data_IF_639718488914
#
_entry.id   IF_639718488914
#
_cell.length_a   1.000
_cell.length_b   1.000
_cell.length_c   1.000
_cell.angle_alpha   90.00
_cell.angle_beta   90.00
_cell.angle_gamma   90.00
#
_symmetry.space_group_name_H-M   'P 1'
#
loop_
_entity.id
_entity.type
_entity.pdbx_description
1 polymer ?
#
# COMPACT_ATOMS: atom_id res chain seq x y z
N UNK A 1 -11.45 7.87 5.29
CA UNK A 1 -11.18 7.26 6.91
C UNK A 1 -9.72 8.25 8.04
N UNK A 2 -8.91 8.18 7.15
CA UNK A 2 -7.13 8.77 7.62
C UNK A 2 -7.36 10.04 6.82
N UNK A 3 -7.95 10.76 6.42
CA UNK A 3 -7.69 12.07 5.93
C UNK A 3 -9.44 12.89 5.92
N UNK A 4 -10.19 12.45 6.91
CA UNK A 4 -11.57 13.41 6.90
C UNK A 4 -11.32 13.90 8.43
N UNK A 5 -10.04 13.65 9.28
CA UNK A 5 -9.98 14.59 10.07
C UNK A 5 -10.97 14.10 11.18
N UNK A 6 -11.84 13.12 11.13
CA UNK A 6 -12.81 12.83 12.22
C UNK A 6 -12.35 11.54 13.36
N UNK A 7 -11.09 10.61 12.95
CA UNK A 7 -10.67 9.60 13.67
C UNK A 7 -9.33 9.84 13.80
N UNK A 8 -8.52 11.22 14.03
CA UNK A 8 -7.15 11.60 14.06
C UNK A 8 -6.35 11.06 15.32
N UNK A 9 -7.41 11.55 16.66
CA UNK A 9 -6.87 11.31 17.66
C UNK A 9 -6.96 9.64 18.38
N UNK A 10 -8.25 8.87 17.55
CA UNK A 10 -7.98 7.53 17.53
C UNK A 10 -7.00 6.73 17.04
N UNK A 11 -6.60 7.40 15.86
CA UNK A 11 -5.62 6.82 14.83
C UNK A 11 -4.29 7.30 15.84
N UNK A 12 -3.64 8.58 15.95
CA UNK A 12 -2.74 8.67 17.07
C UNK A 12 -2.40 7.95 17.80
N UNK A 13 -3.76 7.90 18.82
CA UNK A 13 -3.43 7.62 20.20
C UNK A 13 -3.54 5.82 20.38
N UNK A 14 -4.21 4.86 19.61
CA UNK A 14 -4.36 3.56 19.49
C UNK A 14 -2.86 2.67 18.97
N UNK A 15 -2.49 3.61 17.38
CA UNK A 15 -1.13 3.20 17.06
C UNK A 15 0.54 3.15 18.10
N UNK A 16 0.20 4.42 18.74
CA UNK A 16 1.45 4.97 19.34
C UNK A 16 1.46 4.32 20.56
N UNK A 17 0.00 3.94 21.15
CA UNK A 17 0.35 3.43 22.24
C UNK A 17 0.58 1.60 21.65
N UNK A 18 -0.18 0.82 20.83
CA UNK A 18 0.59 -0.15 20.49
C UNK A 18 2.24 -0.31 20.29
N UNK A 19 2.56 0.59 19.71
CA UNK A 19 4.46 0.45 19.73
C UNK A 19 4.81 0.70 20.85
N UNK A 20 4.16 1.63 21.45
CA UNK A 20 4.49 1.83 23.13
C UNK A 20 4.80 1.00 23.80
N UNK A 21 3.77 -0.04 23.98
CA UNK A 21 3.28 -1.49 24.92
C UNK A 21 4.74 -2.52 24.27
N UNK A 22 4.48 -3.08 22.77
CA UNK A 22 5.27 -3.29 22.18
C UNK A 22 6.99 -3.48 22.67
N UNK A 23 7.90 -2.39 22.55
CA UNK A 23 8.87 -1.83 22.62
C UNK A 23 8.99 -1.59 24.42
N UNK A 24 8.15 -1.50 25.03
CA UNK A 24 8.36 -1.74 26.54
C UNK A 24 8.88 -3.00 26.64
N UNK A 25 7.65 -4.21 26.28
CA UNK A 25 8.14 -5.20 26.56
C UNK A 25 8.66 -6.43 26.06
N UNK A 26 9.53 -5.68 25.22
CA UNK A 26 10.60 -6.79 24.23
C UNK A 26 12.56 -5.86 24.41
N UNK A 27 12.39 -5.04 24.90
CA UNK A 27 13.84 -3.98 25.24
C UNK A 27 14.84 -5.28 26.03
N UNK A 28 14.39 -6.64 26.90
CA UNK A 28 14.57 -7.40 27.60
C UNK A 28 15.17 -8.72 27.03
N UNK A 29 14.07 -8.82 26.16
CA UNK A 29 14.15 -10.35 24.99
C UNK A 29 14.89 -10.22 23.69
N UNK A 30 14.97 -8.63 22.84
CA UNK A 30 15.25 -8.65 21.51
C UNK A 30 14.99 -9.36 20.42
N UNK A 31 13.42 -9.90 20.59
CA UNK A 31 13.30 -10.22 19.10
C UNK A 31 13.52 -9.62 18.19
N UNK A 32 13.69 -10.09 17.35
CA UNK A 32 13.70 -9.26 15.74
C UNK A 32 12.19 -8.75 15.72
N UNK A 33 11.86 -7.39 15.11
CA UNK A 33 10.81 -6.80 15.22
C UNK A 33 10.66 -6.65 13.86
N UNK A 34 9.69 -6.70 13.58
CA UNK A 34 9.28 -5.58 11.27
C UNK A 34 8.03 -4.87 12.16
N UNK A 35 8.32 -3.70 11.13
CA UNK A 35 7.79 -2.63 11.64
C UNK A 35 6.92 -2.20 10.12
N UNK A 36 5.83 -1.95 10.01
CA UNK A 36 5.05 -1.46 8.74
C UNK A 36 5.00 -0.12 8.81
N UNK A 37 5.59 0.36 8.39
CA UNK A 37 5.72 2.60 7.99
C UNK A 37 4.59 2.45 6.56
N UNK A 38 4.45 3.77 6.07
CA UNK A 38 3.88 3.95 5.05
C UNK A 38 4.61 5.57 4.58
N UNK A 39 4.55 5.10 3.14
CA UNK A 39 4.41 6.14 2.49
C UNK A 39 3.70 7.53 2.64
N UNK A 40 2.71 7.43 3.50
CA UNK A 40 2.20 8.85 4.11
C UNK A 40 2.95 9.50 4.88
N UNK A 41 3.77 9.03 5.41
CA UNK A 41 5.06 9.44 6.26
C UNK A 41 5.85 10.51 5.25
N UNK A 42 5.97 10.45 4.35
CA UNK A 42 6.75 11.54 3.44
C UNK A 42 6.24 13.01 3.24
N UNK A 43 6.71 13.90 3.42
CA UNK A 43 6.42 15.46 3.37
C UNK A 43 5.90 15.67 2.00
N UNK A 44 4.73 16.48 2.71
CA UNK A 44 4.11 16.66 1.37
C UNK A 44 4.48 17.62 0.24
N UNK A 45 5.38 18.34 0.47
CA UNK A 45 6.32 19.31 -0.55
C UNK A 45 6.91 18.46 -1.43
N UNK A 46 6.71 17.01 -1.37
CA UNK A 46 7.73 16.38 -2.39
C UNK A 46 6.51 15.59 -3.10
N UNK A 47 5.46 15.76 -2.57
CA UNK A 47 4.31 14.97 -3.41
C UNK A 47 3.79 15.83 -3.94
N UNK A 48 3.66 17.38 -4.65
CA UNK A 48 2.86 17.91 -5.27
C UNK A 48 3.08 18.12 -6.69
N UNK A 49 3.97 17.87 -6.68
CA UNK A 49 4.18 17.41 -8.22
C UNK A 49 3.74 16.08 -9.13
N UNK A 50 2.55 15.84 -9.92
CA UNK A 50 2.27 14.61 -10.29
C UNK A 50 2.92 13.83 -11.05
N UNK A 51 3.85 14.48 -11.82
CA UNK A 51 4.87 13.57 -12.72
C UNK A 51 6.27 13.50 -12.24
N UNK A 52 6.39 14.19 -10.72
CA UNK A 52 7.98 14.13 -10.49
C UNK A 52 8.36 14.00 -8.61
N UNK A 53 7.04 12.98 -8.49
CA UNK A 53 7.03 13.35 -6.76
C UNK A 53 8.62 12.27 -6.26
N UNK A 54 9.34 12.81 -5.01
CA UNK A 54 10.20 12.63 -4.13
C UNK A 54 9.82 12.13 -3.21
N UNK A 55 9.97 10.42 -3.53
CA UNK A 55 9.92 9.55 -2.14
C UNK A 55 10.89 8.46 -1.96
N UNK A 56 12.19 9.12 -2.14
CA UNK A 56 13.34 8.51 -1.74
C UNK A 56 13.68 8.50 -0.21
N UNK A 57 13.76 7.25 0.23
CA UNK A 57 14.38 7.04 1.77
C UNK A 57 14.63 8.59 2.56
N UNK A 58 16.00 9.11 1.46
CA UNK A 58 16.53 9.88 2.69
C UNK A 58 15.85 11.31 2.14
N UNK A 59 14.50 11.49 1.38
CA UNK A 59 13.74 12.87 2.00
C UNK A 59 12.80 13.03 1.90
N UNK A 60 12.66 12.02 3.21
CA UNK A 60 11.89 12.06 4.86
C UNK A 60 11.99 13.21 6.04
N UNK A 61 12.80 14.11 4.90
CA UNK A 61 13.14 14.98 6.08
C UNK A 61 13.67 15.71 5.10
N UNK A 62 13.33 17.60 5.45
CA UNK A 62 12.26 17.86 6.98
C UNK A 62 10.89 17.26 6.60
N UNK A 63 10.86 16.85 8.17
CA UNK A 63 9.08 16.29 7.78
C UNK A 63 8.15 17.16 7.76
N UNK A 64 7.04 16.54 6.93
CA UNK A 64 5.27 17.58 7.13
C UNK A 64 5.22 16.63 5.93
N UNK A 65 4.54 15.79 7.13
CA UNK A 65 3.61 14.90 6.27
C UNK A 65 1.96 15.27 6.23
N UNK A 66 1.31 14.93 5.53
CA UNK A 66 -0.34 15.00 4.95
C UNK A 66 -1.32 14.68 6.01
N UNK A 67 -0.93 14.15 6.76
CA UNK A 67 -2.42 13.69 8.28
C UNK A 67 -1.05 13.05 9.23
N UNK A 68 -2.09 12.85 10.26
CA UNK A 68 -2.24 12.61 11.16
C UNK A 68 -1.47 11.54 11.81
N UNK A 69 -2.04 10.28 10.32
CA UNK A 69 -1.67 9.11 10.13
C UNK A 69 -0.36 9.32 9.68
N UNK A 70 0.23 9.98 8.97
CA UNK A 70 1.72 9.80 8.29
C UNK A 70 2.40 10.51 9.59
N UNK A 71 2.33 11.42 10.08
CA UNK A 71 3.42 11.65 11.84
C UNK A 71 3.13 10.29 12.54
N UNK A 72 2.22 9.73 12.67
CA UNK A 72 2.12 8.24 13.60
C UNK A 72 3.31 7.89 13.31
N UNK A 73 3.34 7.53 11.82
CA UNK A 73 3.95 6.62 11.26
C UNK A 73 5.56 6.89 11.25
N UNK A 74 5.75 8.07 11.16
CA UNK A 74 7.31 8.80 10.98
C UNK A 74 7.39 8.31 12.72
N UNK A 75 6.80 9.12 13.79
CA UNK A 75 6.84 9.12 15.14
C UNK A 75 7.25 7.32 15.55
N UNK A 76 6.64 6.74 15.12
CA UNK A 76 6.80 5.17 15.53
C UNK A 76 7.90 4.77 14.42
N UNK A 77 7.84 4.93 13.22
CA UNK A 77 10.13 4.92 12.71
C UNK A 77 10.93 5.06 14.00
N UNK A 78 10.83 6.52 14.23
CA UNK A 78 11.96 6.70 14.96
C UNK A 78 12.14 6.17 16.42
N UNK A 79 11.15 5.95 16.45
CA UNK A 79 10.73 4.83 18.21
C UNK A 79 11.47 4.00 17.91
N UNK A 80 11.05 3.00 16.96
CA UNK A 80 11.34 1.33 16.95
C UNK A 80 13.00 1.97 16.39
N UNK A 81 13.76 2.69 15.22
CA UNK A 81 15.14 3.47 15.60
C UNK A 81 15.80 3.65 16.76
N UNK A 82 15.53 4.02 17.88
CA UNK A 82 15.73 4.52 18.85
C UNK A 82 15.63 3.19 19.81
N UNK A 83 15.15 2.65 19.93
CA UNK A 83 15.78 1.65 20.54
C UNK A 83 16.28 -0.01 19.87
N UNK A 84 16.26 -0.03 18.45
CA UNK A 84 17.81 -0.29 18.19
C UNK A 84 18.64 0.06 18.76
N UNK A 85 18.68 1.56 17.99
CA UNK A 85 20.40 1.78 18.82
C UNK A 85 21.19 1.92 20.07
N UNK A 86 19.80 2.12 21.26
CA UNK A 86 19.99 2.38 22.93
C UNK A 86 19.82 1.22 23.57
N UNK A 87 19.01 -0.50 22.74
CA UNK A 87 19.07 -1.56 24.03
C UNK A 87 19.77 -2.51 22.33
N UNK A 88 19.63 -2.15 21.58
CA UNK A 88 20.29 -3.53 20.47
C UNK A 88 18.80 -4.40 20.05
N UNK A 89 17.77 -3.77 19.97
CA UNK A 89 16.61 -4.71 19.82
C UNK A 89 16.71 -4.42 17.96
N UNK A 90 16.65 -6.03 17.23
CA UNK A 90 16.87 -6.09 16.15
C UNK A 90 15.44 -5.33 15.74
N UNK A 91 15.75 -4.68 14.77
CA UNK A 91 14.23 -3.74 13.99
C UNK A 91 14.21 -3.80 12.55
N UNK A 92 13.01 -4.02 11.54
CA UNK A 92 13.31 -4.30 10.03
C UNK A 92 11.97 -3.13 9.81
N UNK A 93 12.36 -2.04 9.03
CA UNK A 93 11.36 -1.15 8.75
C UNK A 93 10.81 -1.06 7.34
N UNK A 94 9.78 -1.25 7.05
CA UNK A 94 9.13 -1.05 5.61
C UNK A 94 8.26 0.01 5.39
N UNK A 95 8.86 1.07 4.26
CA UNK A 95 7.63 1.85 3.90
C UNK A 95 6.58 1.45 2.51
N UNK A 96 4.88 1.14 2.95
CA UNK A 96 4.59 0.51 1.82
C UNK A 96 3.95 1.86 1.36
N UNK A 97 4.10 1.00 -0.22
CA UNK A 97 3.90 2.13 -1.14
C UNK A 97 2.44 1.54 -1.53
N UNK A 98 1.54 2.13 -1.43
CA UNK A 98 0.10 1.55 -2.07
C UNK A 98 -0.44 0.26 -2.49
N UNK A 99 -0.26 -0.54 -1.39
CA UNK A 99 -0.60 -2.62 -1.78
C UNK A 99 -1.76 -2.58 -2.16
N UNK A 100 -2.37 -3.50 -2.88
CA UNK A 100 -3.38 -3.91 -3.04
C UNK A 100 -3.41 -5.06 -4.02
N UNK A 101 -4.55 -5.95 -3.83
CA UNK A 101 -4.65 -7.31 -4.01
C UNK A 101 -6.09 -7.70 -4.12
N UNK A 102 -6.58 -9.15 -4.22
CA UNK A 102 -7.38 -9.78 -3.48
C UNK A 102 -7.45 -9.86 -2.06
N UNK A 103 -8.57 -10.53 -1.75
CA UNK A 103 -8.84 -11.09 -0.31
C UNK A 103 -8.65 -9.47 0.71
N UNK A 104 -8.22 -8.03 0.26
CA UNK A 104 -8.41 -6.66 1.12
C UNK A 104 -9.77 -6.37 1.08
N UNK A 105 -9.74 -5.35 1.72
CA UNK A 105 -10.95 -4.21 1.57
C UNK A 105 -11.51 -4.04 0.10
N UNK A 106 -12.85 -4.35 -0.16
CA UNK A 106 -13.34 -4.01 -1.75
C UNK A 106 -14.57 -2.84 -1.73
N UNK A 107 -14.94 -2.75 -0.32
CA UNK A 107 -16.49 -2.09 -0.13
C UNK A 107 -16.61 -1.57 1.09
N UNK A 108 -17.76 -0.41 1.18
CA UNK A 108 -17.47 -0.19 2.69
C UNK A 108 -16.56 1.38 2.73
N UNK A 109 -16.15 1.38 1.73
CA UNK A 109 -15.67 3.00 2.32
C UNK A 109 -14.67 2.97 2.59
N UNK A 110 -13.61 2.08 2.94
CA UNK A 110 -11.96 1.80 3.25
C UNK A 110 -11.46 1.19 2.23
N UNK A 111 -11.75 1.02 1.09
CA UNK A 111 -10.95 0.11 0.09
C UNK A 111 -9.96 1.47 -0.48
N UNK A 112 -9.22 0.92 -1.32
CA UNK A 112 -8.31 1.80 -1.32
C UNK A 112 -8.77 1.48 -3.44
N UNK A 113 -8.10 2.82 -3.48
CA UNK A 113 -8.36 2.62 -5.28
C UNK A 113 -8.40 1.97 -6.23
N UNK A 114 -7.55 1.11 -6.17
CA UNK A 114 -7.68 -0.38 -7.54
C UNK A 114 -8.83 -0.87 -6.95
N UNK A 115 -8.99 -1.61 -5.73
CA UNK A 115 -10.54 -2.01 -5.57
C UNK A 115 -11.98 -1.59 -5.17
N UNK A 116 -11.66 -0.50 -5.27
CA UNK A 116 -12.87 0.43 -5.17
C UNK A 116 -13.02 0.54 -7.26
N UNK A 117 -12.07 0.90 -8.20
CA UNK A 117 -12.06 1.24 -9.17
C UNK A 117 -12.90 -0.25 -9.85
N UNK A 118 -12.13 -1.68 -9.75
CA UNK A 118 -11.82 -3.01 -9.89
C UNK A 118 -13.77 -3.12 -9.44
N UNK A 119 -13.85 -2.74 -8.19
CA UNK A 119 -15.75 -2.95 -7.88
C UNK A 119 -16.58 -2.17 -8.64
N UNK A 120 -16.21 -0.76 -8.56
CA UNK A 120 -17.48 -0.16 -9.73
C UNK A 120 -17.42 -0.68 -11.22
N UNK A 121 -16.48 -1.18 -11.99
CA UNK A 121 -16.42 -1.41 -13.26
C UNK A 121 -16.74 -2.83 -13.07
N UNK A 122 -16.99 -3.45 -12.13
CA UNK A 122 -17.49 -5.27 -12.23
C UNK A 122 -19.02 -5.00 -11.93
N UNK A 123 -19.62 -3.90 -11.18
CA UNK A 123 -20.76 -3.29 -11.09
C UNK A 123 -21.58 -3.25 -12.74
N UNK A 124 -20.70 -2.35 -13.43
CA UNK A 124 -21.27 -2.03 -14.52
C UNK A 124 -21.66 -3.10 -15.54
N UNK A 125 -22.55 -2.92 -16.31
CA UNK A 125 -23.72 -3.84 -17.47
C UNK A 125 -22.29 -4.17 -18.02
N UNK A 126 -22.35 -5.13 -19.14
CA UNK A 126 -21.83 -6.12 -19.79
C UNK A 126 -21.43 -4.93 -20.83
N UNK A 127 -21.76 -3.87 -21.41
CA UNK A 127 -21.49 -3.38 -22.37
C UNK A 127 -20.59 -2.27 -21.70
N UNK A 128 -20.91 -1.83 -20.42
CA UNK A 128 -20.10 -0.69 -20.00
C UNK A 128 -20.74 0.25 -19.29
N UNK A 129 -20.47 1.04 -19.15
CA UNK A 129 -21.26 2.57 -18.29
C UNK A 129 -19.88 3.92 -17.99
N UNK A 130 -20.93 4.41 -17.21
CA UNK A 130 -20.08 5.13 -16.08
C UNK A 130 -19.91 5.30 -15.08
N UNK A 131 -18.66 5.38 -14.35
CA UNK A 131 -18.32 5.50 -12.82
C UNK A 131 -18.11 6.81 -12.50
N UNK A 132 -18.59 7.36 -11.06
CA UNK A 132 -17.40 8.51 -10.43
C UNK A 132 -16.23 8.15 -9.96
N UNK A 133 -15.48 9.30 -10.64
CA UNK A 133 -14.15 9.43 -9.93
C UNK A 133 -13.90 10.33 -9.66
N UNK A 134 -12.98 10.80 -8.25
CA UNK A 134 -13.00 11.90 -7.64
C UNK A 134 -11.76 12.95 -7.87
N UNK A 135 -12.26 14.48 -7.79
CA UNK A 135 -11.45 14.98 -8.42
C UNK A 135 -11.28 15.09 -10.24
N UNK A 136 -10.22 15.76 -10.55
CA UNK A 136 -9.80 15.66 -11.90
C UNK A 136 -9.15 14.32 -11.93
N UNK A 137 -8.74 13.20 -11.59
CA UNK A 137 -8.52 11.62 -12.06
C UNK A 137 -6.77 11.84 -12.61
N UNK A 138 -6.83 13.42 -12.08
CA UNK A 138 -4.84 13.21 -12.80
C UNK A 138 -3.96 13.24 -11.51
N UNK A 139 -4.52 13.30 -10.29
CA UNK A 139 -3.77 12.88 -9.49
C UNK A 139 -2.98 11.38 -9.67
N UNK A 140 -1.14 11.06 -9.19
CA UNK A 140 -1.11 9.66 -9.79
C UNK A 140 -0.52 9.25 -8.50
N UNK A 141 -0.16 7.98 -9.16
CA UNK A 141 0.37 7.06 -7.67
C UNK A 141 0.32 5.70 -8.00
N UNK A 142 1.70 4.90 -7.99
CA UNK A 142 1.77 3.41 -8.01
C UNK A 142 1.27 2.81 -7.38
N UNK A 143 1.08 1.63 -7.64
CA UNK A 143 0.78 0.35 -6.82
C UNK A 143 1.20 -0.90 -6.88
N UNK A 144 1.35 -1.48 -5.90
CA UNK A 144 2.54 -2.97 -5.58
C UNK A 144 1.62 -4.06 -5.36
N UNK A 145 1.65 -4.83 -6.29
CA UNK A 145 0.64 -6.23 -5.71
C UNK A 145 0.69 -6.78 -4.47
N UNK A 146 0.25 -7.67 -3.72
CA UNK A 146 -0.16 -7.68 -2.26
C UNK A 146 1.52 -9.20 -2.39
N UNK A 147 1.17 -10.09 -3.39
CA UNK A 147 2.35 -11.13 -3.31
C UNK A 147 3.37 -10.55 -3.91
N UNK A 148 4.43 -9.72 -4.80
CA UNK A 148 5.43 -8.73 -4.27
C UNK A 148 5.73 -8.30 -3.19
N UNK A 149 4.57 -7.22 -2.52
CA UNK A 149 4.89 -7.22 -1.27
C UNK A 149 5.22 -7.81 0.32
N UNK A 150 4.75 -9.45 0.14
CA UNK A 150 4.97 -10.22 1.09
C UNK A 150 6.29 -10.50 0.70
N UNK A 151 6.79 -10.83 -0.67
CA UNK A 151 8.01 -11.35 -0.95
C UNK A 151 9.20 -10.15 -0.33
N UNK A 152 8.89 -9.17 -1.11
CA UNK A 152 9.87 -8.08 -0.41
C UNK A 152 10.12 -7.70 0.81
N UNK A 153 9.02 -8.41 1.81
CA UNK A 153 8.90 -8.17 3.32
C UNK A 153 9.77 -9.34 3.93
N UNK A 154 9.41 -10.63 3.28
CA UNK A 154 10.43 -11.74 3.80
C UNK A 154 11.85 -11.36 3.65
N UNK A 155 12.34 -11.15 2.53
CA UNK A 155 13.26 -11.01 2.41
C UNK A 155 14.15 -9.28 3.22
N UNK A 156 13.40 -8.73 3.70
CA UNK A 156 13.97 -7.77 4.82
C UNK A 156 13.43 -8.22 6.12
N UNK A 157 12.81 -8.83 6.47
CA UNK A 157 12.91 -9.42 7.48
C UNK A 157 13.61 -10.66 7.71
N UNK A 158 14.50 -11.20 6.87
CA UNK A 158 15.43 -12.32 6.43
C UNK A 158 16.84 -11.45 6.83
N UNK A 159 16.90 -10.13 6.49
CA UNK A 159 18.16 -9.70 6.12
C UNK A 159 18.50 -9.22 7.34
N UNK A 160 19.46 -8.43 7.45
CA UNK A 160 20.40 -7.63 8.54
C UNK A 160 20.15 -6.31 8.49
N UNK A 161 19.45 -5.76 7.15
CA UNK A 161 19.02 -4.42 6.86
C UNK A 161 17.94 -3.60 7.47
N UNK A 162 18.22 -3.10 8.58
CA UNK A 162 17.63 -2.34 9.56
C UNK A 162 16.29 -2.12 8.52
N UNK A 163 16.43 -0.84 7.80
CA UNK A 163 15.66 -0.38 6.98
C UNK A 163 15.87 1.92 7.78
N UNK A 164 15.18 2.27 7.31
CA UNK A 164 13.58 2.09 6.70
C UNK A 164 13.71 2.29 5.48
N UNK A 165 12.89 0.94 4.37
CA UNK A 165 13.11 0.87 2.85
C UNK A 165 11.91 0.66 2.32
N UNK A 166 11.91 1.14 1.31
CA UNK A 166 10.46 1.58 0.30
C UNK A 166 10.13 0.27 -0.04
N UNK A 167 9.11 -0.09 -0.01
CA UNK A 167 8.42 -1.24 -1.00
C UNK A 167 7.10 -0.75 -1.55
N UNK A 168 7.82 -0.76 -3.04
CA UNK A 168 6.55 -0.14 -3.76
C UNK A 168 6.67 -0.71 -5.06
N UNK A 169 6.60 0.26 -6.39
CA UNK A 169 6.41 -0.42 -7.78
C UNK A 169 6.64 0.97 -8.08
N UNK A 170 7.32 1.72 -8.78
CA UNK A 170 7.43 2.54 -9.94
C UNK A 170 6.55 2.98 -10.77
N UNK A 171 5.98 1.57 -10.79
CA UNK A 171 5.00 1.87 -12.39
C UNK A 171 3.64 3.13 -11.89
N UNK A 172 4.21 4.17 -12.32
CA UNK A 172 2.99 5.13 -11.85
C UNK A 172 2.03 5.44 -12.50
N UNK A 173 0.44 5.73 -12.43
CA UNK A 173 -0.78 5.96 -13.06
C UNK A 173 -1.31 7.28 -12.31
N UNK A 174 -1.90 7.68 -13.74
CA UNK A 174 -2.69 8.99 -12.83
C UNK A 174 -4.35 7.92 -12.48
N UNK A 175 -5.18 8.31 -11.49
CA UNK A 175 -6.28 7.37 -11.54
C UNK A 175 -7.62 7.31 -12.55
N UNK A 176 -6.92 8.41 -13.69
CA UNK A 176 -7.83 8.36 -14.66
C UNK A 176 -7.19 7.09 -15.71
N UNK A 177 -5.92 6.94 -15.96
CA UNK A 177 -4.95 5.87 -16.43
C UNK A 177 -5.38 4.27 -15.76
N UNK A 178 -5.94 4.17 -14.40
CA UNK A 178 -6.12 3.30 -13.37
C UNK A 178 -7.52 2.66 -13.72
N UNK A 179 -8.39 3.68 -14.08
CA UNK A 179 -9.94 3.50 -14.40
C UNK A 179 -9.28 2.93 -16.07
N UNK A 180 -9.06 3.55 -16.93
CA UNK A 180 -8.49 2.58 -18.31
C UNK A 180 -8.02 1.25 -18.43
N UNK A 181 -7.58 1.10 -17.63
CA UNK A 181 -6.59 -0.25 -17.26
C UNK A 181 -7.78 -0.96 -16.63
N UNK A 182 -8.54 -0.78 -15.44
CA UNK A 182 -9.54 -1.40 -15.16
C UNK A 182 -10.87 -1.78 -16.25
N UNK A 183 -10.80 -0.99 -17.12
CA UNK A 183 -11.84 -1.38 -18.16
C UNK A 183 -11.11 -2.16 -19.36
N UNK A 184 -9.86 -2.02 -19.41
CA UNK A 184 -9.79 -2.76 -20.38
C UNK A 184 -9.38 -4.28 -20.35
N UNK A 185 -9.39 -4.42 -18.89
CA UNK A 185 -9.19 -6.00 -17.97
C UNK A 185 -10.46 -6.35 -17.93
N UNK A 186 -11.49 -5.64 -17.73
CA UNK A 186 -13.41 -6.63 -17.96
C UNK A 186 -13.48 -6.53 -19.48
N UNK A 187 -12.78 -5.70 -20.14
CA UNK A 187 -13.70 -5.89 -21.42
C UNK A 187 -14.66 -4.78 -21.51
N UNK A 188 -14.75 -3.57 -21.09
CA UNK A 188 -15.83 -3.11 -20.65
C UNK A 188 -15.92 -1.28 -21.25
N UNK A 189 -16.68 -0.85 -21.92
CA UNK A 189 -16.37 0.70 -22.14
C UNK A 189 -16.53 1.20 -20.93
N UNK A 190 -16.09 1.96 -20.56
CA UNK A 190 -15.96 3.64 -19.54
C UNK A 190 -15.73 4.42 -19.02
N UNK A 191 -16.83 5.39 -18.91
CA UNK A 191 -17.05 6.65 -19.18
C UNK A 191 -16.97 6.97 -17.84
N UNK A 192 -15.96 8.80 -17.59
CA UNK A 192 -15.19 8.90 -16.12
C UNK A 192 -16.59 10.06 -15.71
N UNK A 193 -17.36 9.71 -15.06
CA UNK A 193 -18.26 11.19 -14.05
C UNK A 193 -17.06 11.64 -12.85
N UNK A 194 -15.96 12.73 -13.47
CA UNK A 194 -15.46 13.72 -12.66
C UNK A 194 -16.36 14.42 -11.36
N UNK A 195 -16.18 13.89 -10.15
CA UNK A 195 -17.23 14.77 -9.14
C UNK A 195 -16.23 14.97 -8.13
N UNK A 196 -16.30 15.91 -7.47
CA UNK A 196 -15.54 16.63 -6.11
C UNK A 196 -15.60 15.26 -4.87
N UNK A 197 -14.41 15.60 -4.53
CA UNK A 197 -13.94 14.40 -3.27
C UNK A 197 -12.42 14.73 -3.07
N UNK A 198 -12.11 14.19 -1.80
CA UNK A 198 -10.59 14.05 -0.98
C UNK A 198 -9.71 13.56 -2.05
N UNK A 199 -8.82 14.25 -2.84
CA UNK A 199 -7.53 13.85 -3.76
C UNK A 199 -6.22 13.69 -2.97
N UNK A 200 -6.64 13.76 -1.71
CA UNK A 200 -4.93 13.69 -1.21
C UNK A 200 -3.43 14.45 -1.61
N UNK A 201 -2.16 13.54 -1.34
CA UNK A 201 -0.92 14.54 -2.30
C UNK A 201 -1.16 14.30 -4.02
N UNK A 202 -0.95 15.01 -4.48
CA UNK A 202 -0.94 15.45 -6.34
C UNK A 202 -0.26 13.89 -6.67
N UNK A 203 1.39 13.72 -6.32
CA UNK A 203 1.89 12.68 -6.54
C UNK A 203 2.41 11.71 -5.54
N UNK A 204 2.54 10.56 -5.61
CA UNK A 204 3.46 9.57 -4.89
C UNK A 204 3.49 7.83 -5.63
N UNK A 205 4.85 8.34 -5.48
CA UNK A 205 5.99 6.94 -6.60
C UNK A 205 6.72 6.52 -4.98
N UNK A 206 6.83 5.15 -5.36
CA UNK A 206 8.37 4.08 -4.40
C UNK A 206 9.29 4.69 -5.44
N UNK A 207 10.55 5.11 -4.76
CA UNK A 207 11.29 4.82 -5.50
C UNK A 207 12.44 3.76 -5.23
N UNK A 208 12.69 2.41 -5.58
CA UNK A 208 13.04 0.95 -5.25
C UNK A 208 14.78 1.14 -5.29
N UNK A 209 15.59 2.23 -5.04
CA UNK A 209 17.02 2.23 -5.78
C UNK A 209 17.71 0.93 -4.36
N UNK A 210 17.23 1.59 -3.22
CA UNK A 210 17.86 1.43 -1.88
C UNK A 210 17.62 -0.25 -1.57
N UNK A 211 16.32 -0.48 -2.50
CA UNK A 211 15.85 -1.93 -1.83
C UNK A 211 16.37 -3.07 -2.87
N UNK A 212 16.97 -2.26 -4.05
CA UNK A 212 17.92 -2.86 -5.06
C UNK A 212 18.94 -3.03 -4.84
N UNK A 213 19.68 -2.47 -3.69
CA UNK A 213 21.32 -2.59 -3.70
C UNK A 213 21.21 -3.43 -2.50
N UNK A 214 20.08 -3.07 -1.40
CA UNK A 214 20.00 -3.99 0.29
C UNK A 214 19.77 -5.35 -0.30
N UNK A 215 18.47 -5.62 -0.60
CA UNK A 215 17.79 -6.83 -0.98
C UNK A 215 17.28 -7.49 -1.91
N UNK A 216 18.36 -6.97 -2.80
CA UNK A 216 18.65 -7.68 -4.65
C UNK A 216 16.72 -8.13 -5.17
N UNK A 217 16.17 -7.04 -4.86
CA UNK A 217 14.86 -7.85 -5.28
C UNK A 217 13.97 -6.25 -5.33
N UNK A 218 13.22 -6.62 -6.65
CA UNK A 218 12.23 -5.71 -7.61
C UNK A 218 11.04 -6.45 -7.77
N UNK A 219 10.20 -5.42 -8.11
CA UNK A 219 8.40 -6.35 -8.57
C UNK A 219 8.96 -6.69 -9.72
N UNK A 220 8.27 -7.97 -10.22
CA UNK A 220 7.90 -8.47 -11.76
C UNK A 220 6.69 -8.32 -12.21
N UNK A 221 5.89 -8.12 -11.66
CA UNK A 221 4.41 -8.38 -12.18
C UNK A 221 4.31 -6.58 -12.05
N UNK A 222 3.24 -6.32 -13.19
CA UNK A 222 2.53 -5.45 -13.98
C UNK A 222 1.40 -4.77 -13.11
N UNK A 223 1.13 -3.32 -13.34
CA UNK A 223 -0.13 -3.13 -12.65
C UNK A 223 -1.53 -3.48 -13.22
N UNK A 224 -1.11 -3.89 -14.84
CA UNK A 224 -2.33 -4.68 -15.67
C UNK A 224 -2.40 -5.65 -14.77
N UNK A 225 -1.92 -6.77 -14.52
CA UNK A 225 -1.53 -8.34 -14.12
C UNK A 225 -2.32 -7.80 -12.69
N UNK A 226 -1.89 -7.33 -11.77
CA UNK A 226 -2.28 -7.31 -10.42
C UNK A 226 -4.06 -6.97 -10.42
N UNK A 227 -4.14 -5.71 -11.69
CA UNK A 227 -5.36 -5.57 -11.63
C UNK A 227 -6.52 -6.21 -12.10
N UNK A 228 -5.91 -7.15 -13.16
CA UNK A 228 -6.37 -8.23 -13.34
C UNK A 228 -7.18 -9.39 -12.52
N UNK A 229 -5.93 -9.79 -11.64
CA UNK A 229 -6.11 -10.68 -10.78
C UNK A 229 -7.28 -10.30 -9.48
N UNK A 230 -7.08 -8.93 -9.08
CA UNK A 230 -8.24 -7.91 -8.28
C UNK A 230 -9.63 -8.06 -9.07
N UNK A 231 -9.51 -7.30 -9.96
CA UNK A 231 -11.09 -7.69 -10.61
C UNK A 231 -11.43 -8.44 -10.72
N UNK A 232 -10.86 -9.96 -11.37
CA UNK A 232 -11.74 -11.52 -11.49
C UNK A 232 -11.79 -11.60 -10.05
N UNK A 233 -10.89 -11.46 -8.83
CA UNK A 233 -11.72 -11.85 -7.41
C UNK A 233 -12.93 -11.11 -7.07
N UNK A 234 -12.98 -9.45 -7.64
CA UNK A 234 -14.20 -8.91 -7.22
C UNK A 234 -15.11 -9.68 -8.05
N UNK A 235 -15.12 -9.76 -9.22
CA UNK A 235 -16.26 -9.92 -10.12
C UNK A 235 -16.90 -11.38 -10.23
N UNK A 236 -15.51 -12.64 -9.98
CA UNK A 236 -16.02 -13.43 -9.76
C UNK A 236 -16.36 -14.64 -8.42
N UNK A 237 -15.91 -13.95 -7.49
CA UNK A 237 -15.94 -14.39 -5.71
C UNK A 237 -16.85 -13.82 -5.16
N UNK A 238 -16.64 -12.44 -5.19
CA UNK A 238 -17.47 -11.37 -4.22
C UNK A 238 -18.99 -10.72 -5.06
N UNK A 239 -19.12 -10.96 -6.13
CA UNK A 239 -20.27 -10.55 -7.01
C UNK A 239 -20.91 -11.66 -8.06
N UNK A 240 -19.95 -12.48 -7.42
CA UNK A 240 -20.52 -13.89 -8.15
C UNK A 240 -21.19 -14.33 -9.15
N UNK A 241 -20.54 -13.67 -10.45
CA UNK A 241 -20.76 -13.28 -11.46
C UNK A 241 -20.18 -14.28 -12.63
N UNK A 242 -19.44 -15.13 -12.15
CA UNK A 242 -19.29 -16.60 -12.59
C UNK A 242 -18.73 -17.77 -11.70
N UNK A 243 -19.48 -19.16 -12.02
CA UNK A 243 -18.52 -20.03 -10.79
C UNK A 243 -16.98 -20.38 -11.10
N UNK A 244 -16.23 -20.27 -10.25
CA UNK A 244 -15.21 -20.81 -10.33
C UNK A 244 -14.79 -22.08 -10.22
N UNK A 245 -14.15 -22.81 -10.95
CA UNK A 245 -13.27 -23.96 -10.64
C UNK A 245 -11.91 -23.45 -10.05
N UNK A 246 -12.23 -23.93 -8.43
CA UNK A 246 -10.98 -24.01 -8.22
C UNK A 246 -9.79 -24.78 -8.00
N UNK A 247 -8.73 -24.66 -8.91
CA UNK A 247 -7.73 -24.62 -9.25
C UNK A 247 -6.76 -24.59 -7.78
N UNK A 248 -7.02 -25.67 -7.23
CA UNK A 248 -5.82 -25.14 -5.69
C UNK A 248 -4.49 -24.66 -5.52
N UNK A 249 -4.65 -23.51 -5.86
CA UNK A 249 -3.05 -22.64 -6.01
C UNK A 249 -2.76 -22.06 -4.53
N UNK A 250 -1.68 -23.01 -3.69
CA UNK A 250 -1.65 -22.51 -2.52
C UNK A 250 -0.99 -21.27 -2.53
N UNK A 251 -1.35 -20.45 -2.21
CA UNK A 251 -0.96 -19.05 -2.01
C UNK A 251 0.41 -18.72 -1.23
N UNK A 252 0.96 -18.05 -1.56
CA UNK A 252 2.22 -17.54 -0.83
C UNK A 252 2.02 -17.22 0.68
N UNK A 253 0.98 -16.90 0.71
CA UNK A 253 0.12 -16.67 2.01
C UNK A 253 0.53 -17.78 3.61
N UNK A 254 0.04 -18.49 2.37
CA UNK A 254 -0.28 -20.08 3.01
C UNK A 254 1.27 -21.09 3.99
N UNK A 255 2.44 -20.54 2.51
CA UNK A 255 3.67 -20.60 2.90
C UNK A 255 4.29 -19.95 4.01
N UNK A 256 3.99 -18.82 3.86
CA UNK A 256 4.05 -17.75 5.35
C UNK A 256 3.80 -17.96 6.62
N UNK A 257 2.64 -18.63 6.42
CA UNK A 257 1.70 -19.40 7.73
C UNK A 257 2.40 -20.40 8.65
N UNK A 258 2.66 -21.62 7.28
CA UNK A 258 3.67 -22.69 7.41
C UNK A 258 4.88 -22.48 8.41
N UNK A 259 5.56 -21.37 7.38
CA UNK A 259 6.68 -21.11 8.07
C UNK A 259 6.65 -20.44 9.49
N UNK A 260 5.91 -19.66 10.13
CA UNK A 260 5.68 -19.27 11.62
C UNK A 260 5.37 -19.99 11.94
N UNK A 261 5.02 -21.16 11.90
CA UNK A 261 4.81 -22.54 12.51
C UNK A 261 6.08 -23.44 13.03
N UNK A 262 7.38 -23.17 12.45
CA UNK A 262 8.45 -24.07 12.15
C UNK A 262 9.55 -22.87 13.65
#
# INVERSE_FOLDING_TARGET
YIFTGEHDADVMNNSATINLNILRNVKDYKPKIFFSSSACMYPEHNQLDPNTPDCREDTAYPANPDSEYGWEKLFSERLYLSYHRNYDVPVRIARYHNIFGPEGTWTGGREKAPAAICRKVAELPKGGGSIEVWGDGLQTRSFLFVDECVEATYRLVQSDFTGPVNIGSEEMVSINQLVDIAAKVADKEVEKNHIDGPLGVRGRNSNNDLIREKLDWDYTMTLEEGIKKTYDWINEEQLGNKKVEVEQNVSIFTRFLEWMDR
#
